data_IF_252468685729
#
_entry.id   IF_252468685729
#
_cell.length_a   1.000
_cell.length_b   1.000
_cell.length_c   1.000
_cell.angle_alpha   90.00
_cell.angle_beta   90.00
_cell.angle_gamma   90.00
#
_symmetry.space_group_name_H-M   'P 1'
#
loop_
_entity.id
_entity.type
_entity.pdbx_description
1 polymer ?
#
# COMPACT_ATOMS: atom_id res chain seq x y z
N UNK A 1 -19.91 -0.70 -11.28
CA UNK A 1 -19.47 -1.30 -9.93
C UNK A 1 -20.68 -2.22 -9.91
N UNK A 2 -20.19 -3.49 -9.55
CA UNK A 2 -20.49 -5.05 -8.89
C UNK A 2 -21.04 -4.17 -7.61
N UNK A 3 -22.17 -4.63 -7.06
CA UNK A 3 -22.50 -3.58 -5.42
C UNK A 3 -21.55 -4.88 -4.44
N UNK A 4 -21.43 -5.95 -4.70
CA UNK A 4 -20.91 -6.42 -3.94
C UNK A 4 -19.19 -5.98 -3.65
N UNK A 5 -18.29 -5.07 -4.33
CA UNK A 5 -16.81 -5.39 -5.26
C UNK A 5 -17.00 -3.80 -3.70
N UNK A 6 -18.04 -3.10 -4.27
CA UNK A 6 -18.12 -1.96 -3.70
C UNK A 6 -17.98 -1.51 -1.85
N UNK A 7 -19.35 -2.88 -1.53
CA UNK A 7 -19.05 -3.29 -0.45
C UNK A 7 -17.90 -4.00 0.51
N UNK A 8 -17.01 -4.21 -0.51
CA UNK A 8 -15.68 -5.17 -0.16
C UNK A 8 -14.93 -3.75 0.59
N UNK A 9 -15.02 -2.85 -0.78
CA UNK A 9 -14.00 -1.55 -0.74
C UNK A 9 -14.19 -0.85 1.04
N UNK A 10 -15.86 -0.88 0.78
CA UNK A 10 -15.87 0.33 2.03
C UNK A 10 -15.71 -0.27 3.33
N UNK A 11 -16.13 -1.87 3.20
CA UNK A 11 -15.75 -2.63 4.49
C UNK A 11 -14.50 -2.27 5.09
N UNK A 12 -13.61 -2.75 3.50
CA UNK A 12 -12.26 -2.33 4.26
C UNK A 12 -11.51 -1.36 4.87
N UNK A 13 -11.71 0.02 4.08
CA UNK A 13 -11.68 1.63 4.69
C UNK A 13 -12.14 1.55 6.00
N UNK A 14 -13.33 1.31 5.96
CA UNK A 14 -13.84 1.16 7.31
C UNK A 14 -12.98 0.25 8.65
N UNK A 15 -12.61 -0.81 8.33
CA UNK A 15 -11.42 -1.89 9.30
C UNK A 15 -10.50 -1.06 9.25
N UNK A 16 -9.74 0.03 8.37
CA UNK A 16 -8.57 0.61 8.35
C UNK A 16 -8.71 2.22 9.42
N UNK A 17 -9.82 2.82 8.87
CA UNK A 17 -10.03 3.80 10.20
C UNK A 17 -10.21 3.58 11.26
N UNK A 18 -10.57 2.27 11.69
CA UNK A 18 -10.59 1.77 12.99
C UNK A 18 -9.32 1.80 13.40
N UNK A 19 -8.43 0.92 12.55
CA UNK A 19 -6.64 0.80 12.98
C UNK A 19 -5.87 2.13 12.90
N UNK A 20 -5.66 2.72 12.05
CA UNK A 20 -5.13 4.29 11.32
C UNK A 20 -5.11 5.01 12.63
N UNK A 21 -5.86 5.18 13.58
CA UNK A 21 -5.80 6.42 14.87
C UNK A 21 -4.95 5.47 15.87
N UNK A 22 -4.40 4.16 16.04
CA UNK A 22 -3.22 3.46 16.60
C UNK A 22 -2.03 4.14 16.52
N UNK A 23 -2.16 4.29 14.86
CA UNK A 23 -0.60 4.36 14.37
C UNK A 23 0.17 5.36 15.22
N UNK A 24 1.03 5.57 15.28
CA UNK A 24 2.36 6.02 15.74
C UNK A 24 3.06 6.32 14.23
N UNK A 25 2.88 7.48 13.50
CA UNK A 25 3.08 7.62 11.59
C UNK A 25 4.47 8.38 11.97
N UNK A 26 4.71 9.23 13.09
CA UNK A 26 6.56 9.30 12.82
C UNK A 26 7.33 7.98 13.42
N UNK A 27 6.81 7.23 14.03
CA UNK A 27 7.59 5.70 14.24
C UNK A 27 7.83 5.07 13.13
N UNK A 28 6.67 5.37 12.05
CA UNK A 28 6.48 4.39 10.96
C UNK A 28 7.61 4.75 10.16
N UNK A 29 7.54 6.31 9.85
CA UNK A 29 8.61 6.58 8.66
C UNK A 29 9.60 6.58 9.23
N UNK A 30 10.01 6.85 10.33
CA UNK A 30 11.40 5.90 11.17
C UNK A 30 11.62 4.87 10.41
N UNK A 31 10.38 3.85 11.09
CA UNK A 31 10.97 2.31 10.70
C UNK A 31 10.79 1.47 9.63
N UNK A 32 10.13 2.56 8.51
CA UNK A 32 10.38 1.93 6.96
C UNK A 32 11.59 2.35 6.60
N UNK A 33 12.41 3.81 6.55
CA UNK A 33 13.63 4.19 6.73
C UNK A 33 15.12 3.81 7.44
N UNK A 34 14.80 2.90 8.42
CA UNK A 34 16.06 2.56 9.18
C UNK A 34 16.57 0.73 8.73
N UNK A 35 17.37 0.33 9.16
CA UNK A 35 17.75 -0.95 9.50
C UNK A 35 16.30 -1.72 10.42
N UNK A 36 15.58 -1.09 11.14
CA UNK A 36 14.44 -1.65 12.60
C UNK A 36 13.59 -1.36 12.12
N UNK A 37 13.00 -2.22 11.04
CA UNK A 37 11.92 -2.14 9.93
C UNK A 37 10.67 -3.20 10.38
N UNK A 38 10.85 -3.29 11.92
CA UNK A 38 9.77 -4.24 12.31
C UNK A 38 8.86 -3.73 12.62
N UNK A 39 8.90 -2.03 13.37
CA UNK A 39 7.35 -1.65 13.59
C UNK A 39 6.47 -1.23 12.44
N UNK A 40 7.15 -0.77 10.52
CA UNK A 40 6.77 -1.08 9.59
C UNK A 40 5.87 -2.20 8.99
N UNK A 41 6.43 -3.41 9.16
CA UNK A 41 6.40 -4.81 8.94
C UNK A 41 5.21 -5.21 9.69
N UNK A 42 5.08 -4.60 10.61
CA UNK A 42 4.05 -5.31 11.65
C UNK A 42 2.61 -4.10 11.31
N UNK A 43 2.58 -2.62 10.82
CA UNK A 43 1.49 -1.95 10.35
C UNK A 43 1.53 -2.72 9.35
N UNK A 44 2.29 -2.87 7.99
CA UNK A 44 2.13 -3.35 6.93
C UNK A 44 1.16 -4.73 7.00
N UNK A 45 1.48 -5.60 7.24
CA UNK A 45 0.82 -7.04 7.93
C UNK A 45 -0.73 -6.63 8.58
N UNK A 46 -0.98 -5.80 9.55
CA UNK A 46 -2.11 -5.67 9.89
C UNK A 46 -2.99 -4.94 8.96
N UNK A 47 -2.66 -4.07 8.01
CA UNK A 47 -3.32 -3.81 6.77
C UNK A 47 -3.49 -4.80 5.58
N UNK A 48 -2.37 -5.56 5.53
CA UNK A 48 -2.85 -7.03 4.70
C UNK A 48 -3.98 -7.71 5.38
N UNK A 49 -3.18 -8.29 6.68
CA UNK A 49 -4.65 -9.52 7.31
C UNK A 49 -5.89 -8.50 7.28
N UNK A 50 -6.35 -7.15 7.67
CA UNK A 50 -7.92 -6.40 7.75
C UNK A 50 -8.36 -6.49 5.94
N UNK A 51 -7.37 -7.05 4.85
CA UNK A 51 -7.88 -6.87 3.65
C UNK A 51 -8.27 -8.67 3.16
N UNK A 52 -7.20 -9.58 4.04
CA UNK A 52 -7.77 -10.30 3.65
C UNK A 52 -8.75 -11.47 4.70
N UNK A 53 -9.15 -10.58 5.63
CA UNK A 53 -10.57 -10.38 6.50
C UNK A 53 -11.75 -10.13 5.78
N UNK A 54 -11.23 -8.79 5.01
CA UNK A 54 -12.18 -8.77 4.56
C UNK A 54 -13.38 -9.47 2.89
N UNK A 55 -11.71 -9.50 2.46
CA UNK A 55 -12.29 -9.97 0.92
C UNK A 55 -11.78 -11.88 0.81
N UNK A 56 -11.95 -12.58 2.02
CA UNK A 56 -11.64 -13.47 1.99
C UNK A 56 -10.25 -14.25 1.21
N UNK A 57 -9.34 -13.41 0.69
CA UNK A 57 -8.54 -13.94 -0.40
C UNK A 57 -7.46 -12.65 -0.35
N UNK A 58 -6.23 -13.03 -0.71
CA UNK A 58 -5.10 -12.21 -1.45
C UNK A 58 -4.97 -12.46 -2.22
N UNK A 59 -5.88 -12.62 -3.45
CA UNK A 59 -5.65 -13.23 -4.87
C UNK A 59 -6.54 -12.57 -5.56
N UNK A 60 -6.30 -11.11 -6.27
CA UNK A 60 -7.95 -10.70 -7.00
C UNK A 60 -7.54 -10.94 -8.36
N UNK A 61 -8.41 -11.46 -9.27
CA UNK A 61 -8.52 -11.00 -10.83
C UNK A 61 -9.22 -9.94 -11.30
N UNK A 62 -9.91 -10.16 -12.61
CA UNK A 62 -10.68 -8.68 -13.33
C UNK A 62 -12.10 -9.03 -13.01
N UNK A 63 -12.54 -9.36 -12.21
CA UNK A 63 -13.94 -10.06 -11.29
C UNK A 63 -13.93 -8.48 -10.25
N UNK A 64 -12.95 -8.10 -9.88
CA UNK A 64 -12.69 -6.76 -9.24
C UNK A 64 -12.48 -5.65 -10.13
N UNK A 65 -13.27 -4.60 -9.32
CA UNK A 65 -13.17 -3.39 -10.06
C UNK A 65 -12.09 -2.41 -9.62
N UNK A 66 -12.87 -1.57 -8.84
CA UNK A 66 -12.27 -0.63 -8.34
C UNK A 66 -11.72 -1.62 -6.97
N UNK A 67 -10.42 -1.53 -6.44
CA UNK A 67 -9.94 -2.14 -5.17
C UNK A 67 -8.81 -1.23 -4.40
N UNK A 68 -8.64 -0.85 -2.93
CA UNK A 68 -7.88 -0.48 -1.83
C UNK A 68 -7.06 -1.36 -1.82
N UNK A 69 -5.35 -1.11 -1.96
CA UNK A 69 -4.93 -2.25 -2.15
C UNK A 69 -3.76 -1.67 -0.73
N UNK A 70 -2.82 -2.53 0.62
CA UNK A 70 -2.52 -2.09 1.27
C UNK A 70 -0.88 -1.71 -0.05
N UNK A 71 0.34 -1.37 0.30
CA UNK A 71 1.22 -1.13 -0.31
C UNK A 71 2.99 -0.20 0.31
N UNK A 72 3.59 -0.62 0.04
CA UNK A 72 5.12 0.06 -0.19
C UNK A 72 5.52 1.49 -0.91
N UNK A 73 5.72 2.42 -0.55
CA UNK A 73 6.00 3.21 -1.53
C UNK A 73 7.53 3.97 -1.51
N UNK A 74 8.01 4.08 -2.38
CA UNK A 74 9.31 4.61 -2.69
C UNK A 74 9.38 5.72 -3.59
N UNK A 75 10.15 6.64 -3.05
CA UNK A 75 10.07 8.24 -3.85
C UNK A 75 11.32 7.68 -4.18
N UNK A 76 11.14 8.39 -6.02
CA UNK A 76 12.25 7.64 -7.04
C UNK A 76 13.22 8.77 -6.49
N UNK A 77 13.24 10.00 -6.32
CA UNK A 77 13.85 10.95 -6.17
C UNK A 77 14.92 10.98 -4.66
N UNK A 78 14.50 10.67 -3.82
CA UNK A 78 14.90 10.83 -2.73
C UNK A 78 15.09 9.11 -1.83
N UNK A 79 14.82 7.88 -2.51
CA UNK A 79 14.85 6.74 -1.69
C UNK A 79 14.07 6.69 -0.59
N UNK A 80 13.06 7.44 -0.27
CA UNK A 80 13.11 7.12 0.94
C UNK A 80 11.52 6.63 0.62
N UNK A 81 11.32 5.74 2.29
CA UNK A 81 10.09 4.80 1.75
C UNK A 81 9.35 5.23 2.81
N UNK A 82 7.88 4.67 2.48
CA UNK A 82 6.87 4.59 3.45
C UNK A 82 5.76 4.14 2.81
N UNK A 83 4.68 3.63 3.56
CA UNK A 83 3.53 2.78 3.41
C UNK A 83 2.11 3.66 3.24
N UNK A 84 1.37 3.36 2.13
CA UNK A 84 0.22 3.42 1.74
C UNK A 84 -1.25 2.29 0.92
N UNK A 85 -1.96 3.13 0.48
CA UNK A 85 -2.70 2.38 0.22
C UNK A 85 -2.96 2.99 -1.16
N UNK A 86 -3.23 1.88 -2.08
CA UNK A 86 -3.31 2.48 -3.82
C UNK A 86 -4.34 2.04 -4.27
N UNK A 87 -5.24 2.76 -5.06
CA UNK A 87 -6.26 2.22 -5.69
C UNK A 87 -6.10 1.96 -6.78
N UNK A 88 -6.84 0.87 -7.21
CA UNK A 88 -6.42 0.25 -8.47
C UNK A 88 -7.67 -0.05 -9.58
N UNK A 89 -7.71 0.25 -10.73
CA UNK A 89 -8.51 -0.23 -11.26
C UNK A 89 -8.16 -1.60 -12.06
N UNK A 90 -8.61 -2.54 -11.25
CA UNK A 90 -8.49 -4.52 -11.60
C UNK A 90 -8.99 -4.54 -13.29
N UNK A 91 -10.25 -3.87 -13.65
CA UNK A 91 -10.79 -3.77 -14.86
C UNK A 91 -10.27 -3.25 -16.10
N UNK A 92 -9.19 -2.13 -15.89
CA UNK A 92 -8.22 -1.79 -16.60
C UNK A 92 -6.66 -1.88 -16.58
N UNK A 93 -6.93 -3.43 -16.03
CA UNK A 93 -5.64 -4.17 -16.35
C UNK A 93 -4.83 -3.77 -14.78
N UNK A 94 -5.60 -3.23 -13.68
CA UNK A 94 -4.58 -2.65 -12.69
C UNK A 94 -4.31 -1.32 -12.35
N UNK A 95 -4.78 -0.11 -13.41
CA UNK A 95 -4.74 0.98 -13.66
C UNK A 95 -4.59 1.92 -12.16
N UNK A 96 -3.67 2.48 -12.11
CA UNK A 96 -3.46 3.77 -11.09
C UNK A 96 -4.36 4.70 -10.56
N UNK A 97 -5.07 5.11 -10.15
CA UNK A 97 -6.24 5.93 -9.73
C UNK A 97 -6.25 6.72 -8.74
N UNK A 98 -5.37 6.01 -7.63
CA UNK A 98 -4.93 7.06 -6.37
C UNK A 98 -4.13 6.68 -5.56
N UNK A 99 -3.82 7.28 -4.25
CA UNK A 99 -2.56 6.96 -3.60
C UNK A 99 -3.38 7.82 -1.76
N UNK A 100 -2.72 7.16 -1.12
CA UNK A 100 -3.15 7.49 -0.07
C UNK A 100 -1.66 6.87 0.90
N UNK A 101 -1.51 8.40 1.30
CA UNK A 101 0.04 8.00 2.22
C UNK A 101 0.25 8.67 3.67
N UNK A 102 0.90 7.29 4.47
CA UNK A 102 0.51 7.38 5.99
C UNK A 102 2.42 7.86 5.88
N UNK A 103 2.02 9.43 6.11
CA UNK A 103 3.19 10.27 6.73
C UNK A 103 2.86 10.26 7.73
N UNK A 104 4.21 11.15 8.57
CA UNK A 104 4.49 11.99 9.40
C UNK A 104 3.32 12.67 9.96
N UNK A 105 2.47 13.39 9.05
CA UNK A 105 1.35 14.60 9.30
C UNK A 105 0.02 13.68 9.49
N UNK A 106 0.27 12.04 8.89
CA UNK A 106 -0.91 11.59 8.96
C UNK A 106 -1.42 10.46 7.88
N UNK A 107 -2.09 10.27 7.68
CA UNK A 107 -2.83 10.24 6.39
C UNK A 107 -3.32 11.27 5.20
N UNK A 108 -2.19 11.30 4.01
CA UNK A 108 -2.88 12.11 3.28
C UNK A 108 -2.83 11.44 1.98
N UNK A 109 -4.61 11.95 0.79
CA UNK A 109 -4.70 11.52 0.12
C UNK A 109 -4.25 12.46 -1.21
N UNK A 110 -3.95 11.70 -1.62
CA UNK A 110 -3.14 12.37 -3.27
C UNK A 110 -3.93 13.20 -4.23
N UNK A 111 -3.98 14.47 -4.06
CA UNK A 111 -4.88 14.84 -5.22
C UNK A 111 -6.20 15.38 -4.86
N UNK A 112 -6.30 14.81 -3.64
CA UNK A 112 -8.00 14.89 -2.82
C UNK A 112 -8.29 16.33 -2.37
N UNK A 113 -9.78 16.88 -2.67
CA UNK A 113 -10.27 18.54 -2.44
C UNK A 113 -9.73 18.58 -1.19
N UNK A 114 -9.71 18.26 0.07
CA UNK A 114 -9.02 18.50 1.08
C UNK A 114 -7.61 18.59 1.62
N UNK A 115 -6.65 18.18 0.67
CA UNK A 115 -5.23 18.14 0.92
C UNK A 115 -5.00 20.10 0.90
N UNK A 116 -3.98 19.63 2.24
CA UNK A 116 -3.37 21.31 2.03
C UNK A 116 -1.87 21.51 1.35
N UNK A 117 -1.78 22.83 1.26
CA UNK A 117 -0.65 23.20 0.54
C UNK A 117 0.83 22.54 1.58
N UNK A 118 0.73 22.52 2.48
CA UNK A 118 1.81 21.99 3.16
C UNK A 118 2.08 20.40 2.75
N UNK A 119 1.01 19.58 2.92
CA UNK A 119 1.18 18.17 2.34
C UNK A 119 1.11 18.37 1.10
N UNK A 120 0.61 18.23 0.40
CA UNK A 120 1.18 18.54 -1.22
C UNK A 120 2.51 18.56 -1.56
N UNK A 121 3.47 20.12 -0.67
CA UNK A 121 4.09 20.33 -0.61
C UNK A 121 5.48 18.92 -0.34
N UNK A 122 5.07 18.13 1.08
CA UNK A 122 5.67 17.27 1.14
C UNK A 122 5.53 16.28 0.73
N UNK A 123 4.18 15.53 -0.06
CA UNK A 123 4.39 14.52 -1.02
C UNK A 123 5.31 14.75 -2.28
N UNK A 124 5.26 16.12 -2.92
CA UNK A 124 6.10 16.72 -4.25
C UNK A 124 7.86 16.56 -3.68
N UNK A 125 7.77 16.62 -2.45
CA UNK A 125 9.31 17.09 -2.02
C UNK A 125 9.98 15.67 -1.85
N UNK A 126 9.35 14.38 -1.06
CA UNK A 126 9.35 13.42 -0.47
C UNK A 126 9.41 12.33 -1.56
N UNK A 127 7.94 12.36 -1.92
CA UNK A 127 7.43 10.97 -2.99
C UNK A 127 7.56 11.06 -4.41
N UNK A 128 7.24 12.16 -4.78
CA UNK A 128 7.14 12.26 -6.44
C UNK A 128 8.10 12.73 -6.99
N UNK A 129 8.49 11.87 -8.11
CA UNK A 129 7.45 10.37 -8.80
C UNK A 129 7.92 9.08 -7.75
N UNK A 130 7.07 8.43 -7.42
CA UNK A 130 7.28 7.36 -6.59
C UNK A 130 6.60 6.05 -7.72
N UNK A 131 7.56 5.51 -7.11
CA UNK A 131 6.81 3.65 -7.53
C UNK A 131 6.82 2.63 -5.99
N UNK A 132 5.74 1.92 -6.52
CA UNK A 132 4.63 0.89 -5.76
C UNK A 132 4.73 -0.23 -5.80
N UNK A 133 4.67 -0.91 -4.46
CA UNK A 133 4.33 -2.59 -4.45
C UNK A 133 3.07 -2.57 -3.48
N UNK A 134 2.12 -3.29 -4.28
CA UNK A 134 1.21 -3.70 -2.99
C UNK A 134 1.51 -4.88 -2.62
N UNK A 135 0.60 -5.31 -1.38
CA UNK A 135 0.96 -7.13 -0.94
C UNK A 135 -0.15 -8.02 -1.38
N UNK A 136 -0.94 -7.54 -2.31
CA UNK A 136 -2.18 -8.90 -2.81
C UNK A 136 -1.31 -9.38 -4.31
N UNK A 137 -2.02 -10.35 -3.99
CA UNK A 137 -1.06 -11.16 -5.58
C UNK A 137 -2.83 -10.32 -6.74
N UNK A 138 -2.43 -9.55 -8.48
CA UNK A 138 -2.97 -9.54 -9.20
C UNK A 138 -3.14 -10.04 -10.16
N UNK A 139 -3.60 -11.29 -10.99
CA UNK A 139 -4.04 -11.36 -12.31
C UNK A 139 -3.75 -10.66 -13.36
N UNK A 140 -2.40 -10.82 -13.75
CA UNK A 140 -2.19 -9.75 -14.78
C UNK A 140 -1.93 -8.54 -14.88
N UNK A 141 -1.63 -7.95 -13.49
CA UNK A 141 -1.03 -6.63 -13.48
C UNK A 141 0.24 -6.46 -13.80
N UNK A 142 0.30 -5.74 -15.52
CA UNK A 142 1.69 -5.02 -15.94
C UNK A 142 2.21 -4.08 -15.23
N UNK A 143 1.91 -3.48 -14.63
CA UNK A 143 2.06 -2.03 -14.10
C UNK A 143 3.05 -1.66 -13.12
N UNK A 144 3.00 -2.80 -12.27
CA UNK A 144 4.00 -2.91 -10.73
C UNK A 144 4.99 -4.09 -10.94
N UNK A 145 6.84 -3.65 -11.49
CA UNK A 145 7.52 -4.56 -11.51
C UNK A 145 8.01 -5.31 -10.34
N UNK A 146 7.50 -6.28 -9.77
CA UNK A 146 7.65 -7.52 -8.52
C UNK A 146 9.43 -7.39 -9.22
N UNK A 147 9.36 -7.90 -10.36
CA UNK A 147 10.64 -8.71 -10.53
C UNK A 147 12.12 -7.85 -9.99
N UNK A 148 11.76 -6.76 -10.24
CA UNK A 148 12.79 -6.06 -9.35
C UNK A 148 12.52 -5.06 -8.88
N UNK A 149 12.22 -5.32 -7.46
CA UNK A 149 11.69 -5.07 -6.10
C UNK A 149 13.10 -4.48 -5.42
N UNK A 150 13.50 -3.37 -4.62
CA UNK A 150 14.78 -3.29 -3.88
C UNK A 150 14.59 -4.18 -2.60
N UNK A 151 15.81 -5.16 -2.35
CA UNK A 151 15.58 -6.36 -0.99
C UNK A 151 15.15 -5.72 -0.17
N UNK A 152 14.74 -4.62 0.37
CA UNK A 152 14.14 -4.13 1.36
C UNK A 152 12.69 -3.81 1.42
N UNK A 153 12.25 -3.16 0.08
CA UNK A 153 11.03 -3.58 0.13
C UNK A 153 10.15 -4.73 0.04
N UNK A 154 10.91 -6.18 -0.79
CA UNK A 154 10.65 -6.98 -0.67
C UNK A 154 10.64 -7.78 0.86
N UNK A 155 11.56 -7.47 1.46
CA UNK A 155 11.98 -8.67 2.97
C UNK A 155 10.36 -7.26 3.76
N UNK A 156 9.89 -6.41 3.53
CA UNK A 156 8.74 -5.86 3.73
C UNK A 156 7.40 -6.39 3.58
N UNK A 157 7.50 -6.76 2.32
CA UNK A 157 6.35 -7.51 1.62
C UNK A 157 6.30 -9.28 1.89
N UNK A 158 7.38 -9.71 1.95
CA UNK A 158 7.44 -11.18 2.88
C UNK A 158 6.78 -11.72 4.16
N UNK A 159 6.85 -10.38 5.08
CA UNK A 159 5.83 -10.44 6.28
C UNK A 159 4.27 -10.75 5.55
N UNK A 160 3.97 -10.59 4.58
CA UNK A 160 2.67 -10.44 4.05
C UNK A 160 2.49 -12.14 3.37
N UNK A 161 3.36 -12.57 3.47
CA UNK A 161 3.13 -14.19 2.57
C UNK A 161 3.68 -15.28 3.58
N UNK A 162 3.62 -15.54 4.96
CA UNK A 162 4.03 -16.35 5.64
C UNK A 162 4.27 -17.83 5.22
N UNK A 163 3.43 -18.21 4.18
CA UNK A 163 3.77 -19.77 3.96
C UNK A 163 3.99 -19.80 1.98
N UNK A 164 5.11 -18.52 1.47
CA UNK A 164 5.01 -18.73 0.12
C UNK A 164 6.54 -18.85 0.64
N UNK A 165 7.33 -19.93 0.13
CA UNK A 165 8.60 -20.29 0.87
C UNK A 165 9.53 -18.87 -0.57
N UNK A 166 10.51 -18.36 0.59
CA UNK A 166 11.37 -17.56 -0.27
C UNK A 166 11.63 -17.35 -1.64
N UNK A 167 10.95 -16.10 -1.98
CA UNK A 167 10.92 -16.11 -3.30
C UNK A 167 12.81 -16.10 -3.62
N UNK A 168 13.60 -17.26 -3.36
CA UNK A 168 14.82 -17.54 -4.42
C UNK A 168 15.10 -16.68 -5.65
N UNK A 169 15.27 -15.28 -5.88
CA UNK A 169 15.84 -15.04 -7.04
C UNK A 169 16.93 -15.81 -7.36
N UNK A 170 16.86 -16.63 -8.27
CA UNK A 170 18.21 -17.36 -8.84
C UNK A 170 18.98 -16.26 -9.51
#
# INVERSE_FOLDING_TARGET
MNMENKNLQEAYIERLNTMLPTVDFKKLDQSCNSAENDYAKEILKQMHDIFVEVYGTDYLDSDYEFVDLPAVIQGRNTSHIGLGIVTLDLESSGEHWGTFFLTPMGVIDQGGEKMKPSESKYLSTVYIPYDYWYTVSIERDHHVDFDNVPNKIADMLNVCYPDQPELKME
#
